data_IF_622007090193
#
_entry.id   IF_622007090193
#
_cell.length_a   1.000
_cell.length_b   1.000
_cell.length_c   1.000
_cell.angle_alpha   90.00
_cell.angle_beta   90.00
_cell.angle_gamma   90.00
#
_symmetry.space_group_name_H-M   'P 1'
#
loop_
_entity.id
_entity.type
_entity.pdbx_description
1 polymer ?
#
# COMPACT_ATOMS: atom_id res chain seq x y z
N UNK A 1 0.73 -1.76 -3.14
CA UNK A 1 0.50 -0.57 -3.67
C UNK A 1 -0.79 -0.08 -3.93
N UNK A 2 -2.17 -0.35 -3.18
CA UNK A 2 -3.57 -0.18 -2.47
C UNK A 2 -3.23 0.37 -1.14
N UNK A 3 -2.66 -0.20 -0.49
CA UNK A 3 -2.34 -0.19 1.01
C UNK A 3 -2.12 1.28 1.06
N UNK A 4 -0.87 1.22 0.63
CA UNK A 4 0.40 2.56 1.20
C UNK A 4 -0.23 3.70 0.35
N UNK A 5 -1.27 3.87 -1.03
CA UNK A 5 -2.06 4.66 -1.56
C UNK A 5 -3.15 5.24 -0.76
N UNK A 6 -3.56 4.81 0.15
CA UNK A 6 -5.04 4.78 1.20
C UNK A 6 -4.02 5.64 2.64
N UNK A 7 -2.73 4.69 2.58
CA UNK A 7 -1.69 5.57 3.90
C UNK A 7 -1.33 6.95 3.47
N UNK A 8 -1.05 7.05 2.60
CA UNK A 8 -0.65 8.64 1.67
C UNK A 8 -1.81 9.35 1.80
N UNK A 9 -2.82 9.30 1.08
CA UNK A 9 -3.90 9.75 0.96
C UNK A 9 -4.22 10.31 2.69
N UNK A 10 -4.46 9.50 3.23
CA UNK A 10 -4.85 9.87 4.63
C UNK A 10 -4.09 10.48 5.71
N UNK A 11 -2.78 10.46 5.73
CA UNK A 11 -1.95 10.83 6.20
C UNK A 11 -1.66 12.90 5.76
N UNK A 12 -2.27 12.68 4.54
CA UNK A 12 -2.32 14.05 3.99
C UNK A 12 -2.82 15.08 4.40
N UNK A 13 -4.66 14.14 5.11
CA UNK A 13 -4.97 14.92 5.58
C UNK A 13 -7.18 14.61 4.69
N UNK A 14 -6.58 14.07 4.19
CA UNK A 14 -8.17 12.92 3.25
C UNK A 14 -9.03 12.29 4.50
N UNK A 15 -10.26 12.00 4.22
CA UNK A 15 -10.55 11.12 4.70
C UNK A 15 -10.65 9.53 4.17
N UNK A 16 -11.33 8.72 4.70
CA UNK A 16 -10.95 7.46 4.01
C UNK A 16 -11.87 7.14 3.02
N UNK A 17 -12.76 7.95 2.76
CA UNK A 17 -13.79 7.94 1.84
C UNK A 17 -13.12 8.69 0.61
N UNK A 18 -12.71 9.71 0.72
CA UNK A 18 -12.09 10.31 -0.38
C UNK A 18 -10.80 9.33 -0.95
N UNK A 19 -10.36 8.65 0.13
CA UNK A 19 -9.48 7.86 -0.72
C UNK A 19 -9.95 6.45 -1.41
N UNK A 20 -11.23 6.07 -1.16
CA UNK A 20 -11.94 5.12 -1.83
C UNK A 20 -12.36 5.41 -2.95
N UNK A 21 -12.72 6.79 -3.26
CA UNK A 21 -13.29 7.38 -4.41
C UNK A 21 -12.47 7.53 -5.26
N UNK A 22 -10.91 7.96 -4.79
CA UNK A 22 -9.75 8.03 -5.89
C UNK A 22 -9.28 6.46 -6.06
N UNK A 23 -9.35 5.52 -5.43
CA UNK A 23 -9.54 3.90 -5.71
C UNK A 23 -10.33 3.54 -6.61
N UNK A 24 -11.28 3.98 -6.71
CA UNK A 24 -12.54 3.84 -7.39
C UNK A 24 -12.30 5.06 -9.08
N UNK A 25 -11.87 5.89 -9.04
CA UNK A 25 -11.46 6.75 -10.19
C UNK A 25 -10.06 6.09 -10.61
N UNK A 26 -9.04 5.58 -9.93
CA UNK A 26 -7.72 5.00 -10.49
C UNK A 26 -8.39 3.59 -11.24
N UNK A 27 -8.97 2.53 -10.44
CA UNK A 27 -9.65 1.37 -10.99
C UNK A 27 -10.64 1.51 -12.47
N UNK A 28 -10.98 2.53 -12.20
CA UNK A 28 -12.06 2.67 -13.43
C UNK A 28 -11.40 3.09 -14.69
N UNK A 29 -10.32 4.00 -14.61
CA UNK A 29 -9.43 4.49 -15.61
C UNK A 29 -8.43 3.07 -16.29
N UNK A 30 -8.46 2.57 -15.11
CA UNK A 30 -7.70 0.54 -15.59
C UNK A 30 -8.44 0.30 -16.14
N UNK A 31 -9.65 0.07 -15.95
CA UNK A 31 -10.47 -1.03 -17.02
C UNK A 31 -11.03 -0.66 -17.96
N UNK A 32 -11.00 0.50 -18.09
CA UNK A 32 -11.61 1.07 -19.51
C UNK A 32 -10.57 1.10 -20.19
N UNK A 33 -9.02 1.49 -20.23
CA UNK A 33 -7.99 2.12 -20.82
C UNK A 33 -6.89 0.90 -20.43
N UNK A 34 -7.22 -0.43 -20.00
CA UNK A 34 -5.98 -1.12 -19.84
C UNK A 34 -5.10 -0.53 -18.14
N UNK A 35 -4.82 -2.09 -17.81
CA UNK A 35 -3.69 -1.52 -16.48
C UNK A 35 -2.33 -1.81 -16.62
N UNK A 36 -2.46 -2.83 -17.58
CA UNK A 36 -0.28 -3.19 -17.79
C UNK A 36 0.16 -1.90 -18.46
N UNK A 37 1.26 -1.39 -17.72
CA UNK A 37 2.57 -0.65 -18.54
C UNK A 37 1.97 1.03 -18.19
N UNK A 38 0.80 0.78 -17.61
CA UNK A 38 -0.08 2.24 -17.49
C UNK A 38 -0.42 2.32 -16.00
N UNK A 39 -0.77 1.86 -15.17
CA UNK A 39 -1.12 1.62 -13.84
C UNK A 39 -0.11 2.81 -13.13
N UNK A 40 0.84 3.08 -13.66
CA UNK A 40 2.21 3.77 -13.08
C UNK A 40 1.90 5.15 -13.19
N UNK A 41 1.53 5.54 -14.30
CA UNK A 41 1.50 6.79 -15.21
C UNK A 41 0.02 7.05 -13.89
N UNK A 42 -1.41 6.22 -14.58
CA UNK A 42 -2.55 6.71 -13.64
C UNK A 42 -2.74 6.96 -11.91
N UNK A 43 -1.86 6.00 -11.80
CA UNK A 43 -1.34 6.08 -10.02
C UNK A 43 -0.93 7.74 -9.84
N UNK A 44 0.14 8.16 -10.52
CA UNK A 44 0.73 9.46 -10.51
C UNK A 44 -0.40 10.81 -10.70
N UNK A 45 -1.06 10.12 -11.72
CA UNK A 45 -2.23 11.41 -12.25
C UNK A 45 -2.92 11.31 -10.74
N UNK A 46 -3.86 10.36 -10.14
CA UNK A 46 -4.62 9.97 -9.10
C UNK A 46 -4.01 11.11 -7.40
N UNK A 47 -2.93 10.69 -7.59
CA UNK A 47 -2.07 10.81 -6.41
C UNK A 47 -1.66 12.76 -6.73
N UNK A 48 -1.85 13.27 -7.40
CA UNK A 48 -1.69 14.71 -8.10
C UNK A 48 -2.55 15.39 -7.96
N UNK A 49 -3.84 14.67 -8.48
CA UNK A 49 -5.34 15.18 -8.28
C UNK A 49 -5.94 15.49 -6.50
N UNK A 50 -5.26 14.52 -6.39
CA UNK A 50 -5.96 14.14 -4.73
C UNK A 50 -4.82 14.31 -3.20
N UNK A 51 -4.11 14.73 -3.78
CA UNK A 51 -2.71 15.38 -2.36
C UNK A 51 -2.71 16.90 -2.73
N UNK A 52 -3.18 17.19 -1.82
CA UNK A 52 -2.64 18.65 -1.38
C UNK A 52 -1.32 19.12 -1.72
N UNK A 53 -0.94 20.53 -2.04
CA UNK A 53 0.40 21.04 -2.33
C UNK A 53 1.37 20.71 -1.29
N UNK A 54 0.77 20.21 0.11
CA UNK A 54 1.77 20.48 1.21
C UNK A 54 1.85 19.08 1.88
N UNK A 55 1.00 18.02 1.01
CA UNK A 55 1.02 16.87 1.52
C UNK A 55 2.25 15.72 1.90
N UNK A 56 3.68 16.38 1.07
CA UNK A 56 4.87 15.95 1.70
C UNK A 56 5.37 16.30 3.06
N UNK A 57 4.72 17.83 3.81
CA UNK A 57 4.81 18.33 5.08
C UNK A 57 4.37 17.67 5.95
N UNK A 58 2.92 17.58 5.60
CA UNK A 58 1.95 16.42 6.27
C UNK A 58 2.43 15.12 6.45
N UNK A 59 2.78 14.12 5.71
CA UNK A 59 3.20 13.03 5.58
C UNK A 59 4.66 12.52 6.21
N UNK A 60 5.47 13.70 6.20
CA UNK A 60 6.90 13.48 6.43
C UNK A 60 6.59 12.97 8.58
N UNK A 61 7.83 12.01 8.91
CA UNK A 61 7.42 11.42 10.02
C UNK A 61 6.05 10.89 10.58
N UNK A 62 5.07 10.55 9.71
CA UNK A 62 3.89 9.95 9.56
C UNK A 62 3.79 8.64 8.47
N UNK A 63 4.45 9.00 7.32
CA UNK A 63 4.18 7.69 6.40
C UNK A 63 5.92 7.36 6.66
N UNK A 64 6.18 6.23 6.22
CA UNK A 64 7.27 5.77 6.07
C UNK A 64 7.03 4.84 5.07
N UNK A 65 8.00 5.06 3.92
CA UNK A 65 7.77 4.14 2.53
C UNK A 65 8.91 3.62 2.19
N UNK A 66 8.75 2.11 1.57
CA UNK A 66 9.90 1.15 1.71
C UNK A 66 10.22 0.99 0.54
N UNK A 67 11.09 1.26 -0.36
CA UNK A 67 11.82 0.64 -1.78
C UNK A 67 13.17 -0.40 -1.73
N UNK A 68 13.11 -0.97 -2.60
CA UNK A 68 14.07 -1.82 -2.70
C UNK A 68 15.11 -1.05 -4.21
N UNK A 69 16.45 -0.78 -3.62
CA UNK A 69 17.82 -0.34 -4.23
C UNK A 69 18.18 -1.47 -4.42
N UNK A 70 18.84 -1.39 -6.33
CA UNK A 70 19.14 -1.86 -7.07
C UNK A 70 20.81 -1.72 -6.98
N UNK A 71 21.38 -2.71 -6.30
CA UNK A 71 23.11 -3.05 -6.34
C UNK A 71 23.26 -5.16 -6.61
N UNK A 72 24.17 -4.96 -6.39
CA UNK A 72 24.86 -6.31 -6.39
C UNK A 72 24.24 -7.24 -5.60
N UNK A 73 23.58 -6.22 -4.06
CA UNK A 73 22.83 -7.01 -3.37
C UNK A 73 21.54 -6.04 -3.00
N UNK A 74 20.26 -6.84 -3.38
CA UNK A 74 19.36 -5.65 -3.49
C UNK A 74 19.14 -5.21 -1.74
N UNK A 75 18.76 -4.40 -1.57
CA UNK A 75 18.93 -3.32 -0.22
C UNK A 75 17.46 -2.55 -0.27
N UNK A 76 16.74 -3.42 0.95
CA UNK A 76 15.57 -2.05 1.80
C UNK A 76 16.24 -0.87 1.87
N UNK A 77 15.04 0.26 1.84
CA UNK A 77 15.37 1.34 1.83
C UNK A 77 14.47 2.01 2.59
N UNK A 78 13.69 2.59 3.76
CA UNK A 78 13.08 3.37 4.27
C UNK A 78 13.12 5.02 3.89
N UNK A 79 12.01 5.48 3.71
CA UNK A 79 11.62 7.02 3.12
C UNK A 79 10.41 7.56 4.34
N UNK A 80 10.75 8.10 4.72
CA UNK A 80 10.08 8.85 6.18
C UNK A 80 9.68 10.49 5.77
N UNK A 81 11.15 11.07 5.35
CA UNK A 81 11.06 12.41 5.02
C UNK A 81 11.10 12.92 3.03
N UNK A 82 9.94 13.64 3.18
CA UNK A 82 9.95 13.79 1.76
C UNK A 82 9.54 16.00 1.48
N UNK A 83 10.42 16.00 0.41
CA UNK A 83 10.46 16.72 -0.46
C UNK A 83 9.00 17.10 -0.87
N UNK A 84 8.76 18.35 -1.83
CA UNK A 84 7.81 18.77 -2.56
C UNK A 84 7.19 17.45 -3.57
N UNK A 85 8.32 17.37 -4.43
CA UNK A 85 8.12 15.96 -5.28
C UNK A 85 8.64 14.27 -4.87
N UNK A 86 9.00 14.04 -3.74
CA UNK A 86 9.39 13.09 -3.37
C UNK A 86 8.40 12.23 -2.96
N UNK A 87 7.36 12.76 -2.36
CA UNK A 87 6.11 11.62 -1.93
C UNK A 87 5.48 10.89 -3.11
N UNK A 88 5.27 11.24 -4.05
CA UNK A 88 4.35 10.68 -5.01
C UNK A 88 5.79 9.78 -5.85
N UNK A 89 7.01 10.17 -5.85
CA UNK A 89 7.88 9.60 -6.76
C UNK A 89 8.23 8.23 -5.49
N UNK A 90 8.56 8.43 -4.28
CA UNK A 90 8.46 7.39 -3.04
C UNK A 90 6.98 6.53 -3.90
N UNK A 91 6.28 6.91 -3.69
CA UNK A 91 4.97 5.95 -3.56
C UNK A 91 4.87 5.38 -4.71
N UNK A 92 4.98 5.92 -5.61
CA UNK A 92 5.26 5.63 -7.47
C UNK A 92 6.54 4.47 -7.08
N UNK A 93 7.72 4.60 -6.68
CA UNK A 93 8.91 3.60 -6.59
C UNK A 93 8.21 2.74 -6.00
N UNK A 94 7.89 2.50 -4.91
CA UNK A 94 7.34 1.53 -3.95
C UNK A 94 6.56 0.60 -4.10
N UNK A 95 5.76 1.24 -5.38
CA UNK A 95 4.73 0.10 -6.31
C UNK A 95 5.27 -0.54 -6.97
N UNK A 96 6.36 0.10 -7.88
CA UNK A 96 7.03 -0.36 -9.19
C UNK A 96 7.45 -1.86 -9.33
N UNK A 97 6.32 -2.52 -9.25
CA UNK A 97 6.56 -4.02 -10.02
C UNK A 97 7.10 -4.42 -11.20
N UNK A 98 8.15 -4.65 -10.74
CA UNK A 98 9.11 -4.77 -12.18
C UNK A 98 8.09 -5.74 -13.72
N UNK A 99 8.12 -5.49 -14.82
CA UNK A 99 7.26 -6.15 -15.77
C UNK A 99 5.64 -6.07 -15.26
N UNK A 100 5.09 -5.16 -14.62
CA UNK A 100 3.87 -4.66 -14.54
C UNK A 100 3.31 -3.01 -14.68
N UNK A 101 3.63 -2.70 -13.92
CA UNK A 101 3.46 -1.01 -14.04
C UNK A 101 3.78 -0.27 -14.95
N UNK A 102 5.56 -0.44 -15.37
CA UNK A 102 5.92 -0.09 -16.74
C UNK A 102 6.76 -1.24 -17.86
N UNK A 103 7.03 -0.47 -18.75
CA UNK A 103 8.36 -1.22 -19.47
C UNK A 103 9.65 -1.85 -19.10
N UNK A 104 10.11 -0.70 -18.44
CA UNK A 104 11.32 -0.47 -18.03
C UNK A 104 11.05 -1.22 -16.32
N UNK A 105 12.25 -2.07 -16.55
CA UNK A 105 12.69 -3.09 -15.48
C UNK A 105 12.84 -2.16 -13.56
N UNK A 106 12.96 -0.80 -13.64
CA UNK A 106 13.33 -0.24 -12.56
C UNK A 106 13.21 1.42 -12.94
N UNK A 107 13.06 2.23 -11.94
CA UNK A 107 12.80 3.53 -11.76
C UNK A 107 14.06 4.46 -10.93
N UNK A 108 14.37 5.53 -11.21
CA UNK A 108 15.80 6.43 -10.81
C UNK A 108 14.83 7.27 -9.51
N UNK A 109 14.98 6.96 -8.13
CA UNK A 109 14.18 7.46 -6.87
C UNK A 109 15.99 8.18 -6.18
N UNK A 110 15.89 9.72 -5.69
CA UNK A 110 16.50 10.17 -5.09
C UNK A 110 18.79 9.41 -5.34
N UNK A 111 18.35 9.91 -6.99
CA UNK A 111 20.13 9.22 -7.85
C UNK A 111 20.01 7.49 -7.31
N UNK A 112 18.75 7.00 -7.58
CA UNK A 112 19.54 5.68 -7.04
C UNK A 112 18.39 4.76 -8.22
N UNK A 113 18.89 3.68 -8.68
CA UNK A 113 18.62 2.99 -9.37
C UNK A 113 17.12 1.82 -8.35
N UNK A 114 15.72 2.23 -8.43
CA UNK A 114 14.87 1.15 -7.22
C UNK A 114 13.58 0.34 -7.82
N UNK A 115 13.27 -0.60 -7.38
CA UNK A 115 11.94 -0.88 -7.66
C UNK A 115 11.25 -0.93 -6.24
N UNK A 116 9.60 -1.97 -6.49
CA UNK A 116 9.13 -2.50 -5.44
C UNK A 116 9.78 -2.83 -3.87
N UNK A 117 9.07 -1.94 -3.19
CA UNK A 117 9.75 -1.95 -1.81
C UNK A 117 9.09 -3.66 -0.83
N UNK A 118 8.06 -4.13 -1.56
CA UNK A 118 7.89 -5.44 -1.62
C UNK A 118 8.79 -6.39 -1.21
N UNK A 119 9.56 -6.17 -2.69
CA UNK A 119 10.83 -7.56 -2.48
C UNK A 119 11.58 -7.57 -1.41
N UNK A 120 11.89 -6.24 -0.56
CA UNK A 120 12.95 -6.53 0.72
C UNK A 120 12.36 -6.21 1.90
N UNK A 121 11.34 -5.17 1.91
CA UNK A 121 10.16 -4.65 3.00
C UNK A 121 8.91 -5.02 3.10
N UNK A 122 8.30 -6.22 2.50
CA UNK A 122 6.75 -6.60 2.54
C UNK A 122 6.51 -6.29 3.68
N UNK A 123 7.15 -6.01 4.93
CA UNK A 123 6.39 -5.66 6.18
C UNK A 123 7.31 -4.65 6.76
N UNK A 124 7.14 -3.51 6.88
CA UNK A 124 8.40 -2.55 7.01
C UNK A 124 8.72 -2.38 8.50
N UNK A 125 9.70 -2.74 8.95
CA UNK A 125 10.11 -2.78 10.36
C UNK A 125 9.48 -1.23 10.87
N UNK A 126 9.52 -1.48 12.39
CA UNK A 126 9.19 0.01 12.84
C UNK A 126 9.50 -0.04 14.21
N UNK A 127 10.15 0.68 15.17
CA UNK A 127 10.45 0.96 16.54
C UNK A 127 9.41 1.73 17.69
N UNK A 128 8.46 1.92 17.06
CA UNK A 128 7.35 1.91 18.08
C UNK A 128 7.16 1.12 19.17
N UNK A 129 6.86 1.39 20.10
CA UNK A 129 6.65 0.63 21.45
C UNK A 129 5.19 -0.30 20.69
N UNK A 130 4.35 0.09 20.19
CA UNK A 130 3.16 -0.43 19.63
C UNK A 130 2.92 -0.63 18.32
N UNK A 131 2.98 -1.68 17.72
CA UNK A 131 2.05 -1.11 16.11
C UNK A 131 1.40 -2.76 15.88
N UNK A 132 0.14 -1.90 15.30
CA UNK A 132 -0.99 -2.87 14.48
C UNK A 132 -0.68 -3.18 12.85
N UNK A 133 0.35 -4.00 12.57
CA UNK A 133 0.24 -4.45 11.51
C UNK A 133 -1.47 -5.01 11.11
N UNK A 134 -0.98 -4.11 9.25
CA UNK A 134 -2.31 -4.60 8.12
C UNK A 134 -1.64 -5.17 7.64
N UNK A 135 -2.48 -6.35 6.65
CA UNK A 135 -2.08 -7.30 5.81
C UNK A 135 -3.88 -7.29 4.59
N UNK A 136 -3.42 -6.68 3.31
CA UNK A 136 -4.29 -6.67 2.47
C UNK A 136 -5.20 -8.27 1.95
N UNK A 137 -4.24 -9.42 2.23
CA UNK A 137 -4.23 -10.61 2.22
C UNK A 137 -4.58 -11.30 3.42
N UNK A 138 -4.87 -12.39 3.36
CA UNK A 138 -5.19 -13.29 4.36
C UNK A 138 -3.04 -14.00 4.85
N UNK A 139 -2.94 -13.14 6.18
CA UNK A 139 -1.41 -13.59 6.60
C UNK A 139 -1.30 -14.59 6.76
N UNK A 140 -2.00 -16.03 7.42
CA UNK A 140 -1.83 -17.19 7.55
C UNK A 140 -1.52 -17.84 6.18
N UNK A 141 -1.56 -17.12 5.24
CA UNK A 141 -1.41 -18.13 3.77
C UNK A 141 -0.19 -17.60 3.21
N UNK A 142 0.40 -16.34 4.03
CA UNK A 142 1.77 -15.97 3.56
C UNK A 142 2.61 -16.21 4.73
N UNK A 143 2.50 -17.13 6.08
CA UNK A 143 3.25 -17.13 6.97
C UNK A 143 3.53 -15.82 7.75
N UNK A 144 2.74 -14.96 7.74
CA UNK A 144 2.99 -13.19 8.25
C UNK A 144 2.48 -13.84 9.42
N UNK A 145 3.34 -13.48 10.86
CA UNK A 145 3.01 -13.34 11.90
C UNK A 145 3.09 -11.97 12.67
N UNK A 146 2.16 -11.88 14.08
CA UNK A 146 1.84 -10.19 13.89
C UNK A 146 1.60 -9.26 13.93
N UNK A 147 0.65 -9.84 12.62
CA UNK A 147 -0.89 -9.29 11.98
C UNK A 147 -1.78 -9.00 12.75
N UNK A 148 -2.39 -7.79 13.01
CA UNK A 148 -3.34 -7.69 13.70
C UNK A 148 -4.54 -7.49 12.80
N UNK A 149 -4.68 -6.62 11.87
CA UNK A 149 -5.63 -6.24 11.04
C UNK A 149 -5.41 -7.54 9.49
N UNK A 150 -6.04 -8.18 9.59
CA UNK A 150 -6.24 -8.99 7.78
C UNK A 150 -7.30 -9.65 7.72
N UNK A 151 -7.43 -10.10 6.36
CA UNK A 151 -9.07 -10.71 5.89
C UNK A 151 -8.94 -11.76 6.97
N UNK A 152 -8.13 -12.30 7.65
CA UNK A 152 -8.11 -13.79 8.65
C UNK A 152 -8.47 -13.32 9.72
N UNK A 153 -9.08 -11.95 10.20
CA UNK A 153 -9.90 -11.66 11.57
C UNK A 153 -11.39 -11.97 11.21
N UNK A 154 -12.26 -11.89 10.34
CA UNK A 154 -13.36 -12.22 10.28
C UNK A 154 -13.01 -12.77 8.57
N UNK A 155 -13.67 -14.26 8.62
CA UNK A 155 -13.94 -15.25 7.47
C UNK A 155 -15.02 -15.35 6.66
N UNK A 156 -16.11 -14.51 7.47
CA UNK A 156 -17.43 -14.51 5.93
C UNK A 156 -17.63 -13.92 4.90
N UNK A 157 -17.82 -14.63 4.10
CA UNK A 157 -17.94 -13.68 2.72
C UNK A 157 -16.51 -13.02 1.76
N UNK A 158 -15.68 -13.51 2.32
CA UNK A 158 -14.32 -12.99 1.94
C UNK A 158 -14.06 -13.94 0.59
N UNK A 159 -13.67 -13.19 -0.46
CA UNK A 159 -12.65 -13.04 -1.36
C UNK A 159 -11.70 -13.80 -1.48
N UNK A 160 -11.99 -15.11 -2.50
CA UNK A 160 -10.50 -16.07 -2.02
C UNK A 160 -9.52 -15.72 -2.70
N UNK A 161 -7.77 -16.52 -2.09
CA UNK A 161 -6.75 -15.92 -2.55
C UNK A 161 -6.74 -15.57 -3.85
N UNK A 162 -7.17 -16.45 -5.27
CA UNK A 162 -7.32 -16.16 -6.36
C UNK A 162 -8.26 -14.78 -7.03
N UNK A 163 -9.36 -14.65 -6.27
CA UNK A 163 -9.62 -13.37 -6.35
C UNK A 163 -9.08 -11.99 -5.74
N UNK A 164 -8.38 -12.09 -4.85
CA UNK A 164 -7.77 -10.89 -4.40
C UNK A 164 -6.36 -11.29 -4.79
N UNK A 165 -5.96 -12.18 -5.41
CA UNK A 165 -4.59 -11.34 -6.56
C UNK A 165 -5.14 -11.53 -8.01
N UNK A 166 -6.37 -12.01 -8.62
CA UNK A 166 -6.27 -11.36 -9.48
C UNK A 166 -6.97 -9.90 -9.13
N UNK A 167 -8.09 -9.11 -8.11
CA UNK A 167 -7.71 -7.82 -8.37
C UNK A 167 -6.88 -7.14 -7.96
N UNK A 168 -5.39 -7.85 -7.86
CA UNK A 168 -4.11 -7.08 -7.60
C UNK A 168 -3.90 -6.80 -9.07
N UNK A 169 -3.75 -7.41 -10.04
CA UNK A 169 -3.50 -7.09 -11.32
C UNK A 169 -4.42 -6.47 -12.52
N UNK A 170 -5.81 -6.63 -12.12
CA UNK A 170 -7.00 -5.75 -12.83
C UNK A 170 -7.96 -5.50 -11.60
N UNK A 171 -8.11 -4.66 -11.99
CA UNK A 171 -8.83 -3.47 -10.78
C UNK A 171 -10.08 -4.33 -10.54
N UNK A 172 -10.67 -4.31 -9.68
CA UNK A 172 -12.38 -4.86 -9.49
C UNK A 172 -13.17 -3.85 -9.51
N UNK A 173 -14.46 -4.48 -9.83
CA UNK A 173 -15.45 -3.42 -9.96
C UNK A 173 -16.04 -2.44 -8.64
N UNK A 174 -16.75 -1.47 -9.01
CA UNK A 174 -16.46 -0.62 -7.71
C UNK A 174 -17.25 -1.00 -6.22
N UNK A 175 -18.30 -2.02 -6.74
CA UNK A 175 -19.04 -3.08 -5.85
C UNK A 175 -18.33 -3.59 -5.01
N UNK A 176 -17.69 -4.06 -5.55
CA UNK A 176 -16.85 -5.18 -4.88
C UNK A 176 -15.87 -4.53 -4.48
N UNK A 177 -15.07 -3.44 -4.72
CA UNK A 177 -13.93 -2.52 -3.86
C UNK A 177 -14.64 -1.29 -2.67
N UNK A 178 -16.13 -1.41 -2.70
CA UNK A 178 -17.13 -1.16 -1.77
C UNK A 178 -16.89 -1.85 -0.69
N UNK A 179 -17.64 -3.14 -1.19
CA UNK A 179 -17.03 -4.32 0.17
C UNK A 179 -16.11 -4.86 0.94
N UNK A 180 -15.05 -4.38 0.29
CA UNK A 180 -13.72 -5.12 0.66
C UNK A 180 -13.47 -3.61 1.04
N UNK A 181 -13.48 -2.09 1.06
CA UNK A 181 -13.70 -1.30 2.21
C UNK A 181 -14.39 -1.65 3.34
N UNK A 182 -15.63 -1.85 3.26
CA UNK A 182 -16.92 -2.86 4.47
C UNK A 182 -15.57 -3.53 5.59
N UNK A 183 -14.67 -4.30 4.81
CA UNK A 183 -14.37 -5.65 5.06
C UNK A 183 -13.53 -5.63 5.97
N UNK A 184 -12.57 -4.38 5.73
CA UNK A 184 -11.18 -3.85 6.23
C UNK A 184 -12.00 -2.79 7.64
N UNK A 185 -12.99 -2.09 7.58
CA UNK A 185 -13.66 -1.49 8.83
C UNK A 185 -14.16 -2.89 9.71
N UNK A 186 -14.38 -3.93 9.26
CA UNK A 186 -15.14 -5.38 9.75
C UNK A 186 -13.94 -5.84 10.47
N UNK A 187 -12.48 -6.15 9.63
CA UNK A 187 -11.37 -6.61 10.80
C UNK A 187 -10.89 -5.45 11.77
N UNK A 188 -10.74 -4.24 11.56
CA UNK A 188 -10.28 -3.02 12.28
C UNK A 188 -11.00 -3.28 13.56
N UNK A 189 -12.52 -3.95 13.70
CA UNK A 189 -12.99 -3.82 14.56
C UNK A 189 -13.06 -4.96 15.59
N UNK A 190 -12.42 -5.91 14.71
CA UNK A 190 -12.73 -7.57 15.94
C UNK A 190 -10.86 -6.90 16.38
N UNK A 191 -10.42 -6.56 15.50
CA UNK A 191 -8.65 -6.29 16.05
C UNK A 191 -8.79 -5.31 17.13
N UNK A 192 -9.52 -4.44 17.33
CA UNK A 192 -9.81 -3.67 18.88
C UNK A 192 -10.59 -4.02 19.45
N UNK A 193 -11.49 -4.99 19.22
CA UNK A 193 -11.96 -5.76 20.62
C UNK A 193 -11.85 -6.88 20.92
N UNK A 194 -10.29 -7.31 20.21
CA UNK A 194 -9.74 -8.40 20.56
C UNK A 194 -8.69 -7.79 22.09
N UNK A 195 -8.46 -6.94 21.85
CA UNK A 195 -7.73 -6.23 22.79
C UNK A 195 -5.92 -6.97 22.80
N UNK A 196 -5.69 -7.52 21.65
CA UNK A 196 -4.27 -7.62 21.11
C UNK A 196 -4.52 -6.93 20.21
N UNK A 197 -3.66 -5.82 20.50
CA UNK A 197 -2.89 -5.00 19.82
C UNK A 197 -1.44 -4.91 19.49
N UNK A 198 -1.12 -5.92 18.79
CA UNK A 198 -0.01 -6.65 18.33
C UNK A 198 1.16 -6.97 19.14
N UNK A 199 1.18 -8.23 19.53
CA UNK A 199 2.25 -8.70 20.24
C UNK A 199 3.46 -9.03 19.03
N UNK A 200 4.32 -7.91 18.80
CA UNK A 200 5.23 -7.59 18.73
C UNK A 200 6.47 -8.28 19.38
N UNK A 201 7.38 -9.29 19.21
CA UNK A 201 8.58 -9.55 20.06
C UNK A 201 9.08 -8.59 20.90
N UNK A 202 8.83 -8.32 22.29
CA UNK A 202 9.84 -7.55 23.06
C UNK A 202 11.08 -8.27 22.99
N UNK A 203 12.49 -7.99 22.43
CA UNK A 203 13.43 -8.41 22.97
C UNK A 203 13.85 -9.45 23.67
N UNK A 204 14.51 -10.68 22.82
CA UNK A 204 15.77 -11.55 23.07
C UNK A 204 17.07 -10.50 22.05
#
# INVERSE_FOLDING_TARGET
MLLLFFCVVVASGASMQEALDATKILAQDCRLNGTAFRLGAVLREILEKFLPDDAHIRCNGRVCVAVTQILWRPRGVLVDQFDSEDLINAVFTSSFIPGYLAPIPATVFRNRLCIDGGLTLFMPPTSAAQTVRICAFPASRLGLQGIGISPDCNIENRATPRQLFNWTLEPAEDDILDKIFEQGYADAAVCVGSGEPGRGLSSR
#
